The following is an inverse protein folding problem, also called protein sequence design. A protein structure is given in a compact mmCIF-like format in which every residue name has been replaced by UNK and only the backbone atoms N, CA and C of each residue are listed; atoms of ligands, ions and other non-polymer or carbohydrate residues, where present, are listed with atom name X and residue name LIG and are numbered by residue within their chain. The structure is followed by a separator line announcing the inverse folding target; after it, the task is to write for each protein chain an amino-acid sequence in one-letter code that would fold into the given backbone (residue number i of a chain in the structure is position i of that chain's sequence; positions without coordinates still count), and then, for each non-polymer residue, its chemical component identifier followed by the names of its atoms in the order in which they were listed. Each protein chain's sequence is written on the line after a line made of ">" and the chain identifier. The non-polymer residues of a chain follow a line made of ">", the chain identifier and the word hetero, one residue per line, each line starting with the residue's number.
data_IF_274407805342
#
_entry.id   IF_274407805342
#
_cell.length_a   1.000
_cell.length_b   1.000
_cell.length_c   1.000
_cell.angle_alpha   90.00
_cell.angle_beta   90.00
_cell.angle_gamma   90.00
#
_symmetry.space_group_name_H-M   'P 1'
#
loop_
_entity.id
_entity.type
_entity.pdbx_description
1 polymer ?
#
# COMPACT_ATOMS: atom_id res chain seq x y z
N UNK A 1 -17.50 -24.87 20.27
CA UNK A 1 -16.73 -24.50 19.12
C UNK A 1 -16.30 -23.62 19.66
N UNK A 2 -14.96 -23.52 19.81
CA UNK A 2 -13.90 -22.15 20.24
C UNK A 2 -14.01 -21.01 18.58
N UNK A 3 -14.33 -19.79 19.08
CA UNK A 3 -14.52 -18.84 17.95
C UNK A 3 -13.10 -17.72 18.16
N UNK A 4 -11.76 -17.92 17.11
CA UNK A 4 -11.36 -17.15 16.86
C UNK A 4 -11.48 -16.24 16.24
N UNK A 5 -11.12 -14.85 16.46
CA UNK A 5 -11.16 -13.76 15.97
C UNK A 5 -9.93 -13.14 15.90
N UNK A 6 -9.31 -12.69 14.57
CA UNK A 6 -8.28 -11.96 13.98
C UNK A 6 -8.49 -10.65 14.03
N UNK A 7 -8.03 -9.75 14.61
CA UNK A 7 -7.88 -8.63 14.08
C UNK A 7 -7.47 -7.83 12.84
N UNK A 8 -7.76 -7.01 12.35
CA UNK A 8 -7.14 -6.24 11.12
C UNK A 8 -5.60 -5.12 12.07
N UNK A 9 -4.21 -5.94 11.69
CA UNK A 9 -3.48 -5.55 11.92
C UNK A 9 -2.74 -4.04 11.01
N UNK A 10 -2.21 -2.89 11.78
CA UNK A 10 -1.60 -2.31 10.84
C UNK A 10 0.00 -1.89 11.18
N UNK A 11 0.52 -1.81 10.30
CA UNK A 11 2.25 -1.56 10.42
C UNK A 11 1.89 0.18 10.01
N UNK A 12 3.07 0.59 10.25
CA UNK A 12 3.38 2.30 9.38
C UNK A 12 5.04 2.36 8.99
N UNK A 13 5.14 2.91 7.72
CA UNK A 13 6.42 3.59 7.75
C UNK A 13 6.63 5.08 7.49
N UNK A 14 7.88 5.48 7.23
CA UNK A 14 8.24 7.13 7.29
C UNK A 14 8.28 7.22 5.64
N UNK A 15 7.97 8.31 5.07
CA UNK A 15 8.26 8.81 3.25
C UNK A 15 9.58 9.22 4.07
N UNK A 16 9.79 9.62 4.87
CA UNK A 16 11.40 9.93 5.16
C UNK A 16 12.74 9.17 4.65
N UNK A 17 11.87 7.86 5.04
CA UNK A 17 12.61 6.54 4.81
C UNK A 17 13.39 6.64 3.35
N UNK A 18 12.68 7.26 2.36
CA UNK A 18 12.95 7.51 1.21
C UNK A 18 14.25 8.72 0.74
N UNK A 19 13.62 9.68 1.23
CA UNK A 19 14.17 11.04 1.31
C UNK A 19 13.71 11.76 2.44
N UNK A 20 15.41 11.98 3.25
CA UNK A 20 15.11 12.51 4.37
C UNK A 20 14.63 13.98 4.78
N UNK A 21 14.29 14.58 3.41
CA UNK A 21 14.11 16.01 3.06
C UNK A 21 12.01 16.07 3.14
N UNK A 22 12.22 15.15 2.68
CA UNK A 22 10.39 14.69 2.53
C UNK A 22 9.68 14.41 3.80
N UNK A 23 8.95 14.84 3.90
CA UNK A 23 7.71 15.82 5.04
C UNK A 23 7.80 13.93 5.72
N UNK A 24 7.77 14.40 7.09
CA UNK A 24 7.31 13.28 8.26
C UNK A 24 5.84 12.30 8.09
N UNK A 25 5.48 12.48 7.01
CA UNK A 25 4.47 11.87 7.00
C UNK A 25 4.52 10.43 7.02
N UNK A 26 3.44 9.24 7.39
CA UNK A 26 3.39 8.33 7.71
C UNK A 26 2.16 7.33 6.83
N UNK A 27 2.71 6.56 6.19
CA UNK A 27 2.10 5.83 5.64
C UNK A 27 1.67 4.65 6.71
N UNK A 28 0.47 4.24 6.63
CA UNK A 28 -0.04 2.85 7.51
C UNK A 28 -0.88 2.27 6.25
N UNK A 29 -0.30 0.65 6.98
CA UNK A 29 -0.48 -0.38 5.65
C UNK A 29 -1.26 -1.35 6.36
N UNK A 30 -2.46 -1.93 6.16
CA UNK A 30 -3.07 -3.15 6.28
C UNK A 30 -2.11 -4.63 5.95
N UNK A 31 -1.69 -5.13 7.37
CA UNK A 31 -0.40 -6.32 7.14
C UNK A 31 -0.99 -7.61 6.55
N UNK A 32 -2.40 -7.87 7.47
CA UNK A 32 -3.03 -9.22 7.64
C UNK A 32 -4.53 -9.04 6.55
N UNK A 33 -4.66 -8.78 5.06
CA UNK A 33 -5.71 -8.68 4.07
C UNK A 33 -6.30 -10.13 4.11
N UNK A 34 -7.17 -10.46 3.86
CA UNK A 34 -7.37 -11.59 2.95
C UNK A 34 -6.70 -11.91 1.95
N UNK A 35 -6.38 -13.28 1.85
CA UNK A 35 -6.06 -13.78 0.71
C UNK A 35 -6.12 -12.77 -0.39
N UNK A 36 -7.61 -12.72 -0.48
CA UNK A 36 -7.88 -12.51 -1.83
C UNK A 36 -7.82 -10.92 -2.03
N UNK A 37 -7.93 -10.17 -1.31
CA UNK A 37 -7.80 -8.79 -1.34
C UNK A 37 -6.37 -8.66 -1.92
N UNK A 38 -5.25 -9.52 -1.49
CA UNK A 38 -4.24 -9.19 -1.57
C UNK A 38 -3.67 -9.62 -3.43
N UNK A 39 -4.44 -10.88 -3.74
CA UNK A 39 -4.52 -11.17 -5.45
C UNK A 39 -5.39 -10.64 -5.57
N UNK A 40 -6.30 -9.66 -5.58
CA UNK A 40 -7.15 -8.81 -6.25
C UNK A 40 -5.98 -7.33 -6.92
N UNK A 41 -5.22 -6.87 -5.32
CA UNK A 41 -4.36 -6.08 -5.53
C UNK A 41 -3.13 -6.15 -6.71
N UNK A 42 -2.74 -7.40 -6.37
CA UNK A 42 -1.61 -8.03 -7.47
C UNK A 42 -2.01 -7.91 -8.82
N UNK A 43 -3.40 -8.52 -8.68
CA UNK A 43 -4.24 -8.65 -10.56
C UNK A 43 -3.91 -7.05 -10.85
N UNK A 44 -4.67 -6.33 -10.36
CA UNK A 44 -4.47 -4.85 -10.69
C UNK A 44 -3.69 -3.90 -10.80
N UNK A 45 -2.38 -4.52 -10.35
CA UNK A 45 -0.76 -4.13 -10.45
C UNK A 45 -0.69 -4.42 -11.97
N UNK A 46 -0.63 -5.97 -12.04
CA UNK A 46 -0.53 -6.33 -13.15
C UNK A 46 -0.89 -5.96 -14.30
N UNK A 47 -2.32 -5.56 -14.31
CA UNK A 47 -2.88 -5.08 -15.33
C UNK A 47 -2.61 -3.13 -15.16
N UNK A 48 -2.07 -2.48 -14.89
CA UNK A 48 -1.63 -1.40 -14.82
C UNK A 48 -0.25 -1.39 -15.29
N UNK A 49 0.80 -2.68 -14.56
CA UNK A 49 2.08 -2.81 -15.57
C UNK A 49 1.53 -3.05 -17.30
N UNK A 50 0.79 -3.41 -17.77
CA UNK A 50 0.76 -4.56 -18.89
C UNK A 50 0.00 -3.33 -19.94
N UNK A 51 -1.42 -2.89 -19.17
CA UNK A 51 -1.84 -1.56 -20.28
C UNK A 51 -1.74 -0.23 -19.89
N UNK A 52 -1.14 0.49 -18.61
CA UNK A 52 -0.29 1.77 -18.60
C UNK A 52 -1.93 2.18 -17.79
N UNK A 53 -1.96 3.43 -18.01
CA UNK A 53 -2.77 4.51 -16.96
C UNK A 53 -4.58 4.04 -16.98
N UNK A 54 -5.22 3.29 -18.10
CA UNK A 54 -6.27 3.10 -17.97
C UNK A 54 -6.76 1.93 -16.35
N UNK A 55 -5.68 1.58 -16.37
CA UNK A 55 -5.38 0.37 -15.42
C UNK A 55 -5.09 0.91 -13.89
N UNK A 56 -4.59 2.64 -14.37
CA UNK A 56 -3.99 2.94 -12.73
C UNK A 56 -5.68 2.94 -11.89
N UNK A 57 -6.33 3.60 -12.09
CA UNK A 57 -7.60 3.88 -11.47
C UNK A 57 -8.29 2.61 -10.27
N UNK A 58 -8.50 1.63 -10.94
CA UNK A 58 -8.55 0.21 -10.07
C UNK A 58 -7.22 -0.18 -8.97
N UNK A 59 -5.96 -0.15 -9.90
CA UNK A 59 -5.38 0.23 -8.94
C UNK A 59 -5.60 0.45 -7.53
N UNK A 60 -5.13 2.19 -7.67
CA UNK A 60 -5.26 2.90 -6.89
C UNK A 60 -6.69 2.33 -5.75
N UNK A 61 -7.72 2.10 -6.33
CA UNK A 61 -8.92 1.59 -5.63
C UNK A 61 -8.46 0.33 -4.62
N UNK A 62 -7.53 -0.11 -5.30
CA UNK A 62 -7.52 -1.68 -4.23
C UNK A 62 -6.43 -1.27 -3.16
N UNK A 63 -5.63 -0.50 -3.50
CA UNK A 63 -4.36 -0.24 -2.89
C UNK A 63 -5.05 1.21 -1.46
N UNK A 64 -5.70 2.23 -1.93
CA UNK A 64 -6.43 2.50 -0.78
C UNK A 64 -7.15 1.76 0.36
N UNK A 65 -7.61 0.66 0.33
CA UNK A 65 -8.43 -0.33 0.61
C UNK A 65 -7.29 -0.73 1.72
N UNK A 66 -6.17 -1.26 1.31
CA UNK A 66 -5.13 -1.27 2.20
C UNK A 66 -4.43 -0.30 3.11
N UNK A 67 -4.47 0.70 2.46
CA UNK A 67 -3.48 2.20 3.12
C UNK A 67 -4.80 3.10 3.94
N UNK A 68 -5.96 2.75 4.15
CA UNK A 68 -7.23 3.27 5.00
C UNK A 68 -7.21 2.43 6.47
N UNK A 69 -6.99 1.71 6.79
CA UNK A 69 -6.83 0.97 7.85
C UNK A 69 -7.04 1.48 9.17
N UNK A 70 -5.61 2.65 8.94
CA UNK A 70 -4.85 3.48 10.36
C UNK A 70 -5.93 4.48 11.07
N UNK A 71 -5.45 5.22 12.26
CA UNK A 71 -6.06 6.12 12.56
C UNK A 71 -7.56 6.88 11.82
N UNK A 72 -8.30 7.51 12.08
CA UNK A 72 -9.64 8.80 11.36
C UNK A 72 -8.18 9.34 11.15
N UNK A 73 -8.35 10.39 10.14
CA UNK A 73 -7.36 11.14 9.20
C UNK A 73 -5.90 10.63 8.94
N UNK A 74 -5.36 8.76 8.84
CA UNK A 74 -4.13 8.73 8.30
C UNK A 74 -4.20 7.81 7.18
N UNK A 75 -5.31 7.81 6.67
CA UNK A 75 -6.37 6.39 5.15
C UNK A 75 -6.01 7.27 4.31
N UNK A 76 -5.35 6.85 3.35
CA UNK A 76 -5.11 7.03 1.80
C UNK A 76 -6.34 6.98 0.94
N UNK A 77 -6.59 7.80 0.64
CA UNK A 77 -8.00 7.46 -0.31
C UNK A 77 -7.52 7.28 -1.92
N UNK A 78 -8.13 6.91 -2.97
CA UNK A 78 -7.42 6.84 -4.41
C UNK A 78 -7.60 7.96 -5.21
N UNK A 79 -8.46 9.04 -4.70
CA UNK A 79 -7.89 10.28 -5.65
C UNK A 79 -6.49 10.89 -4.88
N UNK A 80 -6.10 11.12 -3.64
CA UNK A 80 -5.10 11.08 -3.28
C UNK A 80 -3.61 10.65 -3.38
N UNK A 81 -4.09 9.41 -3.49
CA UNK A 81 -3.17 8.52 -4.40
C UNK A 81 -2.68 8.89 -5.99
N UNK A 82 -3.78 9.10 -6.33
CA UNK A 82 -3.38 9.54 -7.97
C UNK A 82 -2.84 11.09 -7.85
N UNK A 83 -3.37 12.34 -7.25
CA UNK A 83 -2.82 13.23 -6.98
C UNK A 83 -1.24 12.87 -6.91
N UNK A 84 -0.63 12.21 -5.79
CA UNK A 84 0.52 11.72 -5.11
C UNK A 84 1.42 11.04 -6.77
N UNK A 85 0.65 10.35 -7.18
CA UNK A 85 1.50 9.54 -8.24
C UNK A 85 1.67 10.52 -9.78
N UNK A 86 0.76 11.67 -9.97
CA UNK A 86 0.63 13.16 -10.48
C UNK A 86 1.42 13.90 -10.69
N UNK A 87 2.01 14.29 -9.16
CA UNK A 87 2.53 15.10 -8.48
C UNK A 87 4.10 14.34 -8.92
N UNK A 88 4.27 13.39 -8.75
CA UNK A 88 6.00 12.49 -8.57
C UNK A 88 6.44 12.44 -9.72
N UNK A 89 5.41 11.98 -11.11
CA UNK A 89 5.61 11.63 -12.49
C UNK A 89 6.98 12.35 -12.84
N UNK A 90 6.25 13.82 -12.62
CA UNK A 90 7.47 14.63 -13.43
C UNK A 90 8.86 14.87 -12.55
N UNK A 91 9.11 15.29 -11.28
CA UNK A 91 9.58 15.39 -10.16
C UNK A 91 10.93 14.13 -10.35
N UNK A 92 9.99 12.95 -9.60
CA UNK A 92 10.58 11.92 -9.18
C UNK A 92 9.62 10.62 -9.80
N UNK A 93 9.94 10.29 -10.47
CA UNK A 93 9.09 8.66 -10.93
C UNK A 93 9.66 7.72 -10.30
N UNK A 94 10.39 7.59 -9.54
CA UNK A 94 11.10 6.46 -9.00
C UNK A 94 10.78 6.65 -7.12
N UNK A 95 9.92 7.48 -7.05
CA UNK A 95 9.23 7.65 -5.49
C UNK A 95 8.28 6.68 -5.87
N UNK A 96 7.25 6.56 -6.56
CA UNK A 96 6.11 5.98 -7.06
C UNK A 96 6.78 4.26 -7.12
N UNK A 97 7.66 4.14 -7.47
CA UNK A 97 8.42 2.56 -7.63
C UNK A 97 8.25 2.24 -6.05
N UNK A 98 9.37 3.00 -5.49
CA UNK A 98 9.62 3.02 -4.34
C UNK A 98 8.96 2.52 -3.58
N UNK A 99 7.68 3.30 -3.49
CA UNK A 99 6.24 3.63 -2.24
C UNK A 99 5.50 2.38 -2.36
N UNK A 100 5.46 1.51 -3.66
CA UNK A 100 4.34 0.74 -3.94
C UNK A 100 5.80 -0.99 -3.61
N UNK A 101 6.90 -0.84 -3.91
CA UNK A 101 7.54 -1.60 -2.72
C UNK A 101 7.67 -1.84 -1.08
N UNK A 102 7.89 -1.05 -0.90
CA UNK A 102 8.19 -0.47 0.49
C UNK A 102 5.99 -1.02 1.26
N UNK A 103 5.34 -0.62 0.34
CA UNK A 103 3.85 -0.98 0.75
C UNK A 103 3.53 -2.63 0.86
N UNK A 104 4.32 -3.44 0.00
CA UNK A 104 4.38 -4.73 0.08
C UNK A 104 5.51 -5.16 0.82
N UNK A 105 6.39 -4.74 1.35
CA UNK A 105 7.27 -5.68 1.63
C UNK A 105 6.86 -5.50 3.86
N UNK A 106 6.37 -4.25 3.84
CA UNK A 106 4.89 -4.53 5.17
C UNK A 106 4.27 -5.78 5.60
N UNK A 107 3.75 -6.03 4.47
CA UNK A 107 2.86 -7.01 4.24
C UNK A 107 3.48 -8.41 3.90
N UNK A 108 4.58 -8.47 3.16
CA UNK A 108 5.84 -9.55 3.55
C UNK A 108 6.68 -9.67 4.67
N UNK A 109 6.85 -8.50 5.20
CA UNK A 109 7.48 -9.04 6.75
C UNK A 109 6.36 -9.54 7.52
N UNK A 110 5.30 -9.10 7.45
CA UNK A 110 4.18 -9.34 8.36
C UNK A 110 3.99 -10.97 8.10
N UNK A 111 3.97 -11.46 7.57
CA UNK A 111 3.47 -12.77 6.73
C UNK A 111 4.56 -13.68 6.75
N UNK A 112 6.21 -13.38 6.66
CA UNK A 112 7.27 -14.36 6.44
C UNK A 112 7.33 -14.76 7.84
N UNK A 113 7.49 -13.88 8.50
CA UNK A 113 7.53 -14.17 10.39
C UNK A 113 6.71 -15.18 10.59
N UNK A 114 5.96 -15.32 9.82
CA UNK A 114 4.66 -16.34 10.34
C UNK A 114 5.05 -17.83 10.06
N UNK A 115 6.01 -17.38 8.99
CA UNK A 115 6.94 -19.59 7.95
C UNK A 115 7.67 -19.54 8.60
N UNK A 116 8.51 -19.37 10.05
CA UNK A 116 9.85 -19.76 10.10
C UNK A 116 9.39 -20.31 11.20
N UNK A 117 8.43 -20.90 12.01
CA UNK A 117 8.15 -21.47 13.21
C UNK A 117 6.91 -22.90 12.63
#
# INVERSE_FOLDING_TARGET
>A
MRKIILPRLVRSFSISEYAPEIADEKIYVWVNPPISALLSLMESFGAYVQSGDEQLNPYLEKLSAILSQGAEGTGWNADELMEMVKETADTDPQFWIWFNNRVLQEIKEHRLLQKKN
#
